data_IF_525193636087
#
_entry.id   IF_525193636087
#
_cell.length_a   1.000
_cell.length_b   1.000
_cell.length_c   1.000
_cell.angle_alpha   90.00
_cell.angle_beta   90.00
_cell.angle_gamma   90.00
#
_symmetry.space_group_name_H-M   'P 1'
#
loop_
_entity.id
_entity.type
_entity.pdbx_description
1 polymer ?
#
# COMPACT_ATOMS: atom_id res chain seq x y z
N UNK A 1 -25.28 -9.12 35.75
CA UNK A 1 -24.34 -9.30 34.34
C UNK A 1 -24.35 -7.96 33.97
N UNK A 2 -23.00 -7.29 33.39
CA UNK A 2 -23.04 -6.12 32.88
C UNK A 2 -22.86 -6.59 31.16
N UNK A 3 -23.79 -5.56 30.25
CA UNK A 3 -24.08 -4.79 29.19
C UNK A 3 -22.46 -4.47 28.44
N UNK A 4 -22.16 -4.59 27.54
CA UNK A 4 -21.08 -4.24 27.10
C UNK A 4 -21.13 -3.61 25.77
N UNK A 5 -20.43 -2.81 25.37
CA UNK A 5 -20.36 -2.19 23.54
C UNK A 5 -19.15 -2.77 23.52
N UNK A 6 -19.38 -4.02 22.50
CA UNK A 6 -18.01 -4.28 21.42
C UNK A 6 -18.40 -4.02 20.36
N UNK A 7 -17.14 -3.83 19.50
CA UNK A 7 -17.20 -3.60 18.13
C UNK A 7 -15.76 -4.59 17.47
N UNK A 8 -16.57 -5.81 16.47
CA UNK A 8 -15.48 -6.63 15.91
C UNK A 8 -14.72 -5.31 15.03
N UNK A 9 -13.12 -5.34 15.04
CA UNK A 9 -12.42 -4.39 14.49
C UNK A 9 -11.34 -5.56 13.47
N UNK A 10 -11.77 -7.03 13.55
CA UNK A 10 -11.23 -7.65 12.66
C UNK A 10 -11.58 -7.72 11.01
N UNK A 11 -10.76 -7.95 10.07
CA UNK A 11 -11.29 -8.20 8.97
C UNK A 11 -12.22 -8.83 8.17
N UNK A 12 -12.93 -10.12 9.01
CA UNK A 12 -13.39 -10.81 8.81
C UNK A 12 -15.02 -10.80 10.07
N UNK A 13 -15.81 -11.71 9.84
CA UNK A 13 -16.91 -11.82 10.92
C UNK A 13 -17.16 -12.22 11.93
N UNK A 14 -17.02 -11.94 13.37
CA UNK A 14 -16.24 -12.60 14.38
C UNK A 14 -17.55 -13.31 15.23
N UNK A 15 -17.28 -14.37 16.02
CA UNK A 15 -18.42 -14.85 17.03
C UNK A 15 -18.04 -14.32 18.43
N UNK A 16 -18.58 -13.61 18.80
CA UNK A 16 -18.74 -13.48 20.64
C UNK A 16 -19.81 -14.44 21.36
N UNK A 17 -19.18 -15.09 22.45
CA UNK A 17 -19.93 -15.94 23.29
C UNK A 17 -20.19 -14.75 24.70
N UNK A 18 -21.90 -14.59 24.51
CA UNK A 18 -22.32 -13.85 25.36
C UNK A 18 -23.20 -14.89 26.03
N UNK A 19 -23.61 -14.39 27.28
CA UNK A 19 -24.43 -14.96 28.66
C UNK A 19 -25.88 -16.16 27.74
N UNK A 20 -26.46 -15.58 26.97
CA UNK A 20 -27.20 -15.91 26.25
C UNK A 20 -27.21 -16.52 24.95
N UNK A 21 -25.71 -16.70 24.09
CA UNK A 21 -25.15 -17.89 23.41
C UNK A 21 -24.48 -16.99 22.50
N UNK A 22 -23.75 -17.35 21.42
CA UNK A 22 -23.00 -17.20 20.51
C UNK A 22 -23.36 -16.39 19.71
N UNK A 23 -22.94 -14.80 19.41
CA UNK A 23 -23.26 -13.91 18.52
C UNK A 23 -22.63 -13.65 17.67
N UNK A 24 -22.88 -13.34 16.22
CA UNK A 24 -21.61 -13.04 15.15
C UNK A 24 -21.83 -11.73 15.01
N UNK A 25 -20.62 -11.03 14.82
CA UNK A 25 -20.63 -9.55 14.46
C UNK A 25 -20.15 -9.84 12.82
N UNK A 26 -20.59 -8.82 12.05
CA UNK A 26 -19.76 -8.63 11.01
C UNK A 26 -18.28 -7.50 11.08
N UNK A 27 -17.28 -7.52 10.29
CA UNK A 27 -16.37 -6.99 10.19
C UNK A 27 -17.08 -5.25 10.40
N UNK A 28 -16.23 -4.50 11.64
CA UNK A 28 -16.82 -3.15 11.77
C UNK A 28 -18.34 -3.38 12.73
N UNK A 29 -19.13 -4.66 12.56
CA UNK A 29 -20.16 -4.07 13.28
C UNK A 29 -20.40 -4.13 15.06
N UNK A 30 -20.85 -2.90 15.53
CA UNK A 30 -20.96 -2.47 16.53
C UNK A 30 -21.96 -2.70 17.44
N UNK A 31 -22.03 -3.55 18.84
CA UNK A 31 -23.16 -3.57 19.46
C UNK A 31 -23.06 -3.12 21.21
N UNK A 32 -24.14 -2.39 21.60
CA UNK A 32 -24.33 -1.68 22.89
C UNK A 32 -24.81 -2.83 23.94
N UNK A 33 -25.38 -3.92 23.39
CA UNK A 33 -26.42 -4.40 24.50
C UNK A 33 -25.95 -6.27 24.79
N UNK A 34 -24.36 -6.42 24.24
CA UNK A 34 -24.00 -7.40 25.10
C UNK A 34 -23.64 -7.84 26.44
N UNK A 35 -24.16 -9.51 26.90
CA UNK A 35 -24.01 -9.65 27.84
C UNK A 35 -22.54 -10.80 27.79
N UNK A 36 -21.77 -10.66 28.51
CA UNK A 36 -20.60 -11.50 28.81
C UNK A 36 -20.00 -11.48 30.30
N UNK A 37 -20.12 -13.43 30.19
CA UNK A 37 -19.40 -13.31 31.85
C UNK A 37 -17.71 -12.60 31.82
N UNK A 38 -17.07 -12.55 32.99
CA UNK A 38 -16.00 -12.02 33.34
C UNK A 38 -14.42 -13.17 32.69
N UNK A 39 -15.33 -14.60 32.85
CA UNK A 39 -14.17 -14.77 31.95
C UNK A 39 -14.72 -14.63 30.55
N UNK A 40 -15.40 -14.67 29.84
CA UNK A 40 -15.38 -14.52 28.78
C UNK A 40 -15.19 -13.31 27.81
N UNK A 41 -15.48 -12.09 29.02
CA UNK A 41 -14.91 -10.84 28.43
C UNK A 41 -13.28 -10.61 28.34
N UNK A 42 -12.90 -11.24 29.63
CA UNK A 42 -11.24 -11.57 29.51
C UNK A 42 -10.60 -12.04 28.13
N UNK A 43 -11.28 -13.45 27.71
CA UNK A 43 -11.02 -14.22 26.82
C UNK A 43 -11.31 -13.39 25.46
N UNK A 44 -12.26 -12.69 25.23
CA UNK A 44 -12.55 -11.49 24.08
C UNK A 44 -11.50 -10.62 24.12
N UNK A 45 -11.37 -9.58 25.37
CA UNK A 45 -10.19 -8.76 25.09
C UNK A 45 -8.58 -9.42 24.78
N UNK A 46 -8.49 -10.45 25.30
CA UNK A 46 -7.75 -11.58 25.05
C UNK A 46 -7.26 -11.74 23.53
N UNK A 47 -8.03 -11.00 22.55
CA UNK A 47 -8.22 -11.72 20.74
C UNK A 47 -7.52 -10.99 19.84
N UNK A 48 -7.73 -9.42 20.67
CA UNK A 48 -7.63 -8.31 20.21
C UNK A 48 -8.14 -8.46 18.38
N UNK A 49 -9.39 -9.19 18.31
CA UNK A 49 -10.72 -9.14 17.39
C UNK A 49 -11.62 -8.46 17.69
N UNK A 50 -11.97 -7.93 19.20
CA UNK A 50 -12.65 -6.81 19.43
C UNK A 50 -12.39 -5.67 20.03
N UNK A 51 -12.94 -4.54 20.11
CA UNK A 51 -12.68 -3.26 20.87
C UNK A 51 -13.61 -3.27 21.93
N UNK A 52 -13.59 -2.81 23.04
CA UNK A 52 -14.56 -2.57 24.40
C UNK A 52 -14.50 -1.14 24.68
N UNK A 53 -16.04 -0.61 25.02
CA UNK A 53 -15.94 0.98 26.22
C UNK A 53 -15.97 1.66 24.76
N UNK A 54 -14.59 2.82 25.23
CA UNK A 54 -14.31 3.90 24.40
C UNK A 54 -13.43 3.49 23.25
N UNK A 55 -12.91 2.20 23.13
CA UNK A 55 -12.14 1.73 22.10
C UNK A 55 -13.41 1.13 20.90
N UNK A 56 -14.29 0.61 21.45
CA UNK A 56 -15.02 0.56 20.11
C UNK A 56 -15.80 1.56 19.61
N UNK A 57 -16.40 2.86 20.34
CA UNK A 57 -17.38 3.84 20.23
C UNK A 57 -15.77 4.82 18.90
N UNK A 58 -14.44 4.94 19.63
CA UNK A 58 -13.53 5.12 18.48
C UNK A 58 -13.68 4.48 16.74
N UNK A 59 -13.87 2.87 17.49
CA UNK A 59 -13.61 2.26 16.04
C UNK A 59 -15.10 2.10 15.66
N UNK A 60 -15.93 2.35 15.68
CA UNK A 60 -17.42 2.62 15.36
C UNK A 60 -17.69 3.96 14.55
N UNK A 61 -16.46 4.79 15.09
CA UNK A 61 -16.83 5.96 14.30
C UNK A 61 -15.51 6.05 13.12
N UNK A 62 -14.84 5.18 12.79
CA UNK A 62 -13.94 4.66 11.67
C UNK A 62 -15.24 4.84 10.48
N UNK A 63 -14.67 5.56 9.06
CA UNK A 63 -15.37 4.95 8.20
C UNK A 63 -15.37 3.65 7.67
N UNK A 64 -16.46 2.41 7.51
CA UNK A 64 -15.61 1.59 7.15
C UNK A 64 -15.61 1.79 5.57
N UNK A 65 -14.04 1.06 5.11
CA UNK A 65 -13.43 0.91 3.93
C UNK A 65 -14.40 0.14 2.96
N UNK A 66 -14.87 1.61 2.13
CA UNK A 66 -16.02 0.81 1.17
C UNK A 66 -15.29 0.10 -0.30
N UNK A 67 -16.34 -0.88 -0.61
CA UNK A 67 -15.60 -1.48 -1.82
C UNK A 67 -15.18 -0.31 -3.05
N UNK A 68 -16.48 0.73 -3.34
CA UNK A 68 -15.90 1.35 -4.38
C UNK A 68 -14.65 2.50 -3.84
N UNK A 69 -13.85 2.58 -2.86
CA UNK A 69 -12.37 3.04 -2.41
C UNK A 69 -11.25 2.02 -3.16
N UNK A 70 -11.77 1.08 -2.40
CA UNK A 70 -10.75 -0.06 -2.77
C UNK A 70 -10.56 -0.44 -4.54
N UNK A 71 -11.58 -0.21 -5.39
CA UNK A 71 -11.85 -0.41 -6.84
C UNK A 71 -11.28 0.60 -7.29
N UNK A 72 -11.33 2.14 -6.59
CA UNK A 72 -10.67 3.67 -6.83
C UNK A 72 -9.45 3.43 -6.80
N UNK A 73 -8.95 2.67 -5.88
CA UNK A 73 -7.50 2.68 -5.56
C UNK A 73 -6.31 1.66 -6.45
N UNK A 74 -7.54 0.09 -6.53
CA UNK A 74 -6.99 -0.90 -7.42
C UNK A 74 -6.85 -0.43 -9.10
N UNK A 75 -7.54 0.37 -9.61
CA UNK A 75 -7.28 1.28 -10.93
C UNK A 75 -6.22 2.35 -10.81
N UNK A 76 -6.06 3.23 -9.37
CA UNK A 76 -5.01 3.78 -9.48
C UNK A 76 -3.51 3.28 -9.41
N UNK A 77 -3.48 1.93 -8.68
CA UNK A 77 -2.49 1.06 -8.82
C UNK A 77 -2.19 0.67 -10.42
N UNK A 78 -2.96 0.20 -11.03
CA UNK A 78 -2.83 -0.41 -12.18
C UNK A 78 -2.38 0.46 -13.23
N UNK A 79 -2.90 2.23 -13.71
CA UNK A 79 -2.41 3.00 -13.45
C UNK A 79 -0.83 3.26 -13.64
N UNK A 80 -0.57 3.59 -12.22
CA UNK A 80 0.72 3.58 -11.95
C UNK A 80 1.66 2.95 -12.72
N UNK A 81 1.15 1.58 -12.27
CA UNK A 81 2.51 0.25 -12.43
C UNK A 81 2.82 0.47 -14.45
N UNK A 82 1.51 0.80 -15.31
CA UNK A 82 1.67 1.20 -16.46
C UNK A 82 2.76 2.51 -17.27
N UNK A 83 2.49 3.44 -15.91
CA UNK A 83 3.14 4.32 -16.51
C UNK A 83 4.77 4.39 -15.92
N UNK A 84 5.24 3.18 -15.01
CA UNK A 84 6.28 2.85 -14.37
C UNK A 84 6.88 2.14 -15.74
N UNK A 85 6.26 1.26 -16.04
CA UNK A 85 6.57 0.14 -17.22
C UNK A 85 7.01 1.44 -18.62
N UNK A 86 5.91 2.23 -19.10
CA UNK A 86 6.48 3.10 -20.11
C UNK A 86 7.87 3.81 -20.27
N UNK A 87 7.80 4.55 -18.41
CA UNK A 87 8.69 5.30 -17.72
C UNK A 87 10.23 4.75 -18.50
N UNK A 88 10.22 3.19 -17.64
CA UNK A 88 11.50 2.70 -17.91
C UNK A 88 12.28 2.53 -19.21
N UNK A 89 10.55 2.25 -19.92
CA UNK A 89 11.33 1.39 -21.36
C UNK A 89 11.92 3.02 -22.20
N UNK A 90 11.34 4.23 -22.01
CA UNK A 90 11.62 5.66 -21.91
C UNK A 90 13.29 5.72 -21.77
N UNK A 91 13.13 5.42 -20.63
CA UNK A 91 14.68 5.65 -20.18
C UNK A 91 15.92 4.86 -20.48
N UNK A 92 15.40 3.44 -21.22
CA UNK A 92 15.98 2.43 -22.03
C UNK A 92 16.47 3.23 -22.95
N UNK A 93 15.76 3.92 -23.77
CA UNK A 93 15.72 4.09 -25.25
C UNK A 93 16.82 5.08 -25.32
N UNK A 94 16.45 5.84 -24.13
CA UNK A 94 17.45 7.32 -23.99
C UNK A 94 19.31 7.60 -23.07
N UNK A 95 19.06 6.21 -22.51
CA UNK A 95 20.40 5.78 -22.15
C UNK A 95 21.14 4.86 -23.32
N UNK A 96 20.29 4.76 -24.24
CA UNK A 96 20.84 3.77 -25.66
C UNK A 96 21.49 5.23 -26.30
N UNK A 97 20.69 6.24 -26.80
CA UNK A 97 20.77 7.42 -27.79
C UNK A 97 22.25 8.33 -26.63
N UNK A 98 22.09 8.20 -25.49
CA UNK A 98 23.34 9.03 -24.61
C UNK A 98 24.83 8.13 -25.08
N UNK A 99 24.30 6.38 -24.94
CA UNK A 99 25.62 5.82 -25.48
C UNK A 99 26.80 5.81 -26.94
N UNK A 100 25.42 5.94 -27.61
CA UNK A 100 26.00 5.98 -29.18
C UNK A 100 26.11 7.40 -29.34
N UNK A 101 25.59 8.48 -29.06
CA UNK A 101 26.39 9.71 -28.90
C UNK A 101 28.02 10.20 -28.05
N UNK A 102 27.74 9.69 -27.29
CA UNK A 102 28.99 9.51 -26.47
C UNK A 102 30.28 8.88 -27.62
N UNK A 103 29.94 7.91 -28.26
CA UNK A 103 31.17 7.27 -29.26
C UNK A 103 31.15 7.91 -30.58
N UNK A 104 30.26 8.67 -30.91
CA UNK A 104 30.45 9.63 -32.04
C UNK A 104 31.26 10.79 -31.66
N UNK A 105 30.69 11.10 -30.49
CA UNK A 105 31.83 12.60 -30.32
C UNK A 105 33.30 11.90 -29.84
N UNK A 106 33.64 10.89 -29.18
CA UNK A 106 34.95 10.60 -29.53
C UNK A 106 35.78 10.61 -30.55
N UNK A 107 35.00 9.67 -31.40
CA UNK A 107 35.06 9.89 -32.88
C UNK A 107 35.51 11.14 -33.56
N UNK A 108 34.87 11.67 -33.16
CA UNK A 108 34.74 13.27 -33.82
C UNK A 108 35.96 14.26 -32.91
N UNK A 109 36.22 13.98 -31.95
CA UNK A 109 37.75 14.53 -31.10
C UNK A 109 38.49 13.59 -31.96
N UNK A 110 38.72 12.62 -31.84
CA UNK A 110 40.02 12.05 -32.85
C UNK A 110 40.35 12.65 -34.01
N UNK A 111 39.29 12.77 -34.95
CA UNK A 111 39.66 13.59 -36.15
C UNK A 111 39.93 14.43 -35.80
N UNK A 112 39.32 15.44 -35.09
CA UNK A 112 40.08 17.26 -34.92
C UNK A 112 41.49 16.83 -34.58
N UNK A 113 41.42 16.02 -33.65
CA UNK A 113 43.37 16.02 -33.22
C UNK A 113 44.08 15.81 -34.40
N UNK A 114 43.47 14.73 -35.25
CA UNK A 114 44.39 14.15 -36.53
C UNK A 114 44.25 15.41 -37.30
N UNK A 115 43.64 16.25 -37.68
CA UNK A 115 43.46 17.46 -38.58
C UNK A 115 44.06 18.50 -38.17
N UNK A 116 44.20 18.90 -36.67
CA UNK A 116 45.10 19.60 -35.96
C UNK A 116 46.47 19.29 -35.68
N UNK A 117 46.98 18.64 -35.75
CA UNK A 117 48.41 18.02 -35.35
C UNK A 117 49.07 19.00 -36.57
N UNK A 118 50.22 19.79 -36.07
CA UNK A 118 51.19 20.84 -36.99
C UNK A 118 52.03 19.65 -37.88
N UNK A 119 51.54 19.80 -38.76
CA UNK A 119 52.13 19.07 -40.10
C UNK A 119 53.60 20.10 -39.85
N UNK A 120 54.61 18.87 -39.18
CA UNK A 120 55.80 18.95 -39.60
C UNK A 120 56.66 18.87 -40.80
N UNK A 121 57.13 19.87 -41.25
CA UNK A 121 57.69 19.94 -42.31
C UNK A 121 58.67 19.59 -42.40
N UNK A 122 58.92 19.14 -43.69
CA UNK A 122 60.20 18.50 -44.46
C UNK A 122 60.97 19.89 -44.42
N UNK A 123 61.92 19.29 -42.89
CA UNK A 123 63.40 20.24 -43.65
C UNK A 123 64.15 19.03 -43.21
#
# INVERSE_FOLDING_TARGET
MAKHTITNTSGGPRMVNTTTGAVMLKAGETRDDLELSDAELKSAKGTDWFAFGARAAKAAAAEPVNAGDLDALTKQVAALTKQVEDSNTAKVEAEKKLADAEKENAALTKQVEELTKPADKKS
#
